data_IF_375580582415
#
_entry.id   IF_375580582415
#
_cell.length_a   1.000
_cell.length_b   1.000
_cell.length_c   1.000
_cell.angle_alpha   90.00
_cell.angle_beta   90.00
_cell.angle_gamma   90.00
#
_symmetry.space_group_name_H-M   'P 1'
#
loop_
_entity.id
_entity.type
_entity.pdbx_description
1 polymer ?
#
# COMPACT_ATOMS: atom_id res chain seq x y z
N UNK A 1 18.29 -9.77 14.95
CA UNK A 1 17.58 -8.64 13.85
C UNK A 1 16.77 -9.68 12.92
N UNK A 2 15.83 -10.19 14.00
CA UNK A 2 14.36 -11.07 13.14
C UNK A 2 13.35 -9.97 12.79
N UNK A 3 12.89 -9.02 13.61
CA UNK A 3 11.71 -8.28 13.39
C UNK A 3 11.67 -7.67 12.34
N UNK A 4 12.16 -6.91 11.79
CA UNK A 4 12.79 -6.20 10.01
C UNK A 4 12.02 -6.44 9.31
N UNK A 5 12.54 -8.17 9.32
CA UNK A 5 11.70 -9.12 8.16
C UNK A 5 10.61 -9.04 8.17
N UNK A 6 10.21 -9.84 9.55
CA UNK A 6 8.92 -9.67 9.69
C UNK A 6 7.22 -8.76 8.81
N UNK A 7 8.08 -7.40 9.44
CA UNK A 7 7.43 -6.47 8.74
C UNK A 7 7.37 -6.16 7.18
N UNK A 8 8.48 -6.10 6.59
CA UNK A 8 8.66 -6.38 5.21
C UNK A 8 7.65 -7.35 4.23
N UNK A 9 7.50 -8.80 4.95
CA UNK A 9 7.05 -9.61 4.48
C UNK A 9 5.14 -9.62 4.80
N UNK A 10 4.72 -8.70 5.59
CA UNK A 10 3.73 -8.09 5.87
C UNK A 10 3.14 -7.51 5.00
N UNK A 11 3.65 -6.31 4.77
CA UNK A 11 3.93 -5.09 3.56
C UNK A 11 3.74 -5.73 2.29
N UNK A 12 4.61 -6.94 1.91
CA UNK A 12 4.57 -7.31 0.79
C UNK A 12 3.05 -7.75 0.20
N UNK A 13 2.56 -8.71 1.83
CA UNK A 13 1.41 -9.96 1.48
C UNK A 13 0.15 -8.63 1.29
N UNK A 14 -0.20 -7.41 1.72
CA UNK A 14 -0.76 -6.72 1.38
C UNK A 14 -0.56 -6.05 0.39
N UNK A 15 0.54 -5.64 -0.54
CA UNK A 15 0.24 -5.33 -1.72
C UNK A 15 -0.10 -6.63 -2.83
N UNK A 16 0.43 -7.77 -2.51
CA UNK A 16 -0.25 -8.71 -3.44
C UNK A 16 -1.24 -8.94 -3.24
N UNK A 17 -2.36 -9.36 -1.78
CA UNK A 17 -3.33 -9.38 -1.71
C UNK A 17 -4.40 -8.14 -2.32
N UNK A 18 -3.85 -6.93 -2.18
CA UNK A 18 -4.27 -5.13 -3.14
C UNK A 18 -4.36 -5.88 -4.77
N UNK A 19 -3.34 -6.04 -5.39
CA UNK A 19 -2.87 -6.41 -6.69
C UNK A 19 -4.30 -7.28 -7.03
N UNK A 20 -4.17 -8.76 -6.16
CA UNK A 20 -5.44 -9.63 -6.77
C UNK A 20 -6.31 -9.12 -6.77
N UNK A 21 -6.90 -8.04 -5.72
CA UNK A 21 -8.40 -7.90 -5.72
C UNK A 21 -8.29 -6.62 -7.04
N UNK A 22 -6.92 -5.90 -7.48
CA UNK A 22 -7.36 -4.95 -8.85
C UNK A 22 -7.46 -6.37 -9.92
N UNK A 23 -6.79 -7.04 -9.94
CA UNK A 23 -6.57 -8.60 -11.38
C UNK A 23 -8.31 -8.69 -11.01
N UNK A 24 -8.64 -9.29 -9.71
CA UNK A 24 -10.33 -9.90 -9.70
C UNK A 24 -11.39 -8.13 -9.94
N UNK A 25 -11.02 -7.41 -10.09
CA UNK A 25 -12.16 -6.10 -10.29
C UNK A 25 -12.64 -6.44 -8.92
N UNK A 26 -12.37 -6.64 -7.51
CA UNK A 26 -12.69 -5.85 -5.82
C UNK A 26 -12.52 -4.75 -5.82
N UNK A 27 -13.13 -3.97 -6.55
CA UNK A 27 -12.74 -2.70 -5.95
C UNK A 27 -12.58 -1.56 -4.65
N UNK A 28 -13.83 -2.43 -3.81
CA UNK A 28 -13.56 -1.95 -2.50
C UNK A 28 -12.57 -2.65 -1.85
N UNK A 29 -12.47 -3.89 -1.98
CA UNK A 29 -11.75 -4.85 -1.19
C UNK A 29 -10.19 -4.09 -1.91
N UNK A 30 -9.94 -3.64 -3.13
CA UNK A 30 -8.85 -3.22 -3.32
C UNK A 30 -8.32 -2.12 -2.68
N UNK A 31 -9.60 -1.05 -2.44
CA UNK A 31 -9.28 0.14 -1.93
C UNK A 31 -9.43 0.32 -0.13
N UNK A 32 -9.31 -1.32 0.83
CA UNK A 32 -9.48 -0.89 1.79
C UNK A 32 -8.02 -1.43 1.89
N UNK A 33 -7.59 -2.45 1.28
CA UNK A 33 -6.02 -3.21 1.18
C UNK A 33 -4.92 -2.08 1.07
N UNK A 34 -5.34 -1.08 -0.13
CA UNK A 34 -4.08 -0.26 -0.06
C UNK A 34 -4.28 0.78 1.02
N UNK A 35 -5.58 1.52 1.83
CA UNK A 35 -5.37 1.92 3.25
C UNK A 35 -4.94 1.14 3.98
N UNK A 36 -4.91 0.05 4.61
CA UNK A 36 -4.48 -1.29 5.40
C UNK A 36 -2.45 -0.93 5.21
N UNK A 37 -2.07 -1.25 3.54
CA UNK A 37 -0.86 -1.18 3.28
C UNK A 37 -0.15 0.32 3.28
N UNK A 38 -0.73 1.28 2.75
CA UNK A 38 -0.72 2.54 3.58
C UNK A 38 -0.09 2.84 5.02
N UNK A 39 -0.96 2.55 5.55
CA UNK A 39 -1.06 2.66 7.15
C UNK A 39 -0.37 2.07 7.75
N UNK A 40 -0.11 0.69 7.09
CA UNK A 40 1.15 -0.46 8.14
C UNK A 40 2.62 0.21 7.59
N UNK A 41 3.04 0.60 6.20
CA UNK A 41 3.85 1.51 5.85
C UNK A 41 4.43 2.75 6.40
N UNK A 42 3.68 3.50 6.81
CA UNK A 42 3.67 4.91 7.61
C UNK A 42 3.99 4.30 8.84
N UNK A 43 3.40 3.19 9.86
CA UNK A 43 3.30 2.76 11.11
C UNK A 43 4.73 2.15 11.10
N UNK A 44 4.78 1.21 10.60
CA UNK A 44 6.56 1.01 10.23
C UNK A 44 7.15 1.69 10.05
N UNK A 45 7.65 2.37 9.60
CA UNK A 45 8.46 3.96 9.36
C UNK A 45 8.45 4.74 10.72
N UNK A 46 7.69 5.17 10.92
CA UNK A 46 7.57 5.65 12.79
C UNK A 46 8.10 4.88 13.90
N UNK A 47 7.61 3.77 13.85
CA UNK A 47 8.25 2.82 14.69
C UNK A 47 9.98 2.06 14.70
N UNK A 48 10.92 2.77 13.06
CA UNK A 48 12.12 2.74 12.39
C UNK A 48 11.84 0.90 12.43
N UNK A 49 11.27 0.39 11.82
CA UNK A 49 11.47 -0.62 11.78
C UNK A 49 10.99 -1.33 10.47
N UNK A 50 11.59 -0.01 9.43
CA UNK A 50 11.87 -0.24 7.74
C UNK A 50 12.75 0.99 7.74
N UNK A 51 13.31 1.61 6.36
CA UNK A 51 14.09 2.14 6.35
C UNK A 51 13.83 3.37 5.55
N UNK A 52 14.09 4.52 5.32
CA UNK A 52 13.46 5.34 4.24
C UNK A 52 13.85 4.82 3.33
N UNK A 53 14.86 4.29 2.40
CA UNK A 53 14.66 3.65 1.40
C UNK A 53 13.64 2.72 1.06
N UNK A 54 13.16 1.72 2.11
CA UNK A 54 12.35 0.79 2.09
C UNK A 54 10.66 1.53 1.91
N UNK A 55 10.85 2.72 2.99
CA UNK A 55 9.60 3.63 3.27
C UNK A 55 8.94 3.87 1.35
N UNK A 56 10.13 4.53 1.19
CA UNK A 56 10.14 5.38 -0.45
C UNK A 56 9.12 4.77 -1.69
N UNK A 57 9.77 3.39 -1.40
CA UNK A 57 9.86 1.97 -2.87
C UNK A 57 8.18 2.00 -2.48
N UNK A 58 7.99 1.60 -1.00
CA UNK A 58 6.35 1.01 -0.82
C UNK A 58 5.74 1.97 -1.19
N UNK A 59 5.54 3.42 -0.75
CA UNK A 59 4.67 4.51 -0.93
C UNK A 59 4.92 4.71 -2.20
N UNK A 60 5.84 4.48 -3.43
CA UNK A 60 5.85 4.49 -4.66
C UNK A 60 4.85 3.25 -5.48
N UNK A 61 4.96 2.51 -5.42
CA UNK A 61 4.07 1.00 -5.28
C UNK A 61 2.97 1.69 -4.94
N UNK A 62 2.31 1.71 -3.88
CA UNK A 62 1.01 2.33 -3.66
C UNK A 62 0.73 3.17 -4.15
N UNK A 63 1.39 4.70 -4.57
CA UNK A 63 1.44 5.52 -5.54
C UNK A 63 0.70 5.05 -6.80
N UNK A 64 1.43 3.83 -7.56
CA UNK A 64 1.30 3.38 -8.40
C UNK A 64 0.13 2.88 -8.92
N UNK A 65 -0.74 2.05 -7.63
CA UNK A 65 -1.57 1.31 -7.83
C UNK A 65 -2.73 2.72 -7.37
N UNK A 66 -2.55 3.37 -6.75
CA UNK A 66 -3.52 4.35 -6.47
C UNK A 66 -4.03 5.57 -8.14
N UNK A 67 -2.61 5.54 -8.77
CA UNK A 67 -3.25 6.05 -10.22
C UNK A 67 -3.95 4.76 -10.72
N UNK A 68 -4.14 3.30 -11.04
CA UNK A 68 -4.59 2.52 -11.85
C UNK A 68 -5.90 2.68 -10.83
N UNK A 69 -5.83 2.59 -9.43
CA UNK A 69 -7.62 2.98 -9.03
C UNK A 69 -8.25 4.24 -9.52
N UNK A 70 -7.46 5.56 -10.63
CA UNK A 70 -8.03 6.46 -10.05
C UNK A 70 -9.01 6.22 -11.50
N UNK A 71 -8.79 5.05 -12.13
CA UNK A 71 -9.93 4.75 -13.22
C UNK A 71 -11.29 4.14 -12.64
N UNK A 72 -11.10 3.41 -11.50
CA UNK A 72 -12.56 3.00 -10.83
C UNK A 72 -12.89 3.84 -10.05
N UNK A 73 -12.47 5.05 -9.94
CA UNK A 73 -13.36 5.87 -8.93
C UNK A 73 -13.19 7.04 -9.88
N UNK A 74 -14.22 7.66 -10.87
CA UNK A 74 -14.57 8.74 -11.66
C UNK A 74 -15.05 9.64 -10.46
N UNK A 75 -14.29 10.07 -9.05
CA UNK A 75 -15.21 10.59 -8.29
C UNK A 75 -13.14 11.45 -7.65
N UNK A 76 -12.71 12.32 -8.51
CA UNK A 76 -11.99 13.83 -8.16
C UNK A 76 -11.73 13.19 -6.43
N UNK A 77 -10.49 12.80 -5.93
CA UNK A 77 -9.94 13.33 -4.75
C UNK A 77 -9.48 14.58 -4.74
N UNK A 78 -9.63 15.59 -4.11
CA UNK A 78 -9.41 16.86 -4.15
C UNK A 78 -8.27 17.28 -3.55
N UNK A 79 -7.56 18.07 -4.66
CA UNK A 79 -6.05 18.98 -4.22
C UNK A 79 -7.12 20.22 -3.82
N UNK A 80 -6.88 20.64 -2.72
CA UNK A 80 -7.32 21.81 -2.31
C UNK A 80 -6.02 22.59 -1.66
#
# INVERSE_FOLDING_TARGET
MLFKNKIKKQIELQINDLKLYLENNYKDLAIQARKDAIALVEQSYKNKQINEKTYLKYQKQLGEYTEQMKDYNHQKFYRS
#
